data_IF_780444510765
#
_entry.id   IF_780444510765
#
_cell.length_a   1.000
_cell.length_b   1.000
_cell.length_c   1.000
_cell.angle_alpha   90.00
_cell.angle_beta   90.00
_cell.angle_gamma   90.00
#
_symmetry.space_group_name_H-M   'P 1'
#
loop_
_entity.id
_entity.type
_entity.pdbx_description
1 polymer ?
#
# COMPACT_ATOMS: atom_id res chain seq x y z
N UNK A 1 18.43 15.67 7.68
CA UNK A 1 18.96 14.20 7.84
C UNK A 1 17.29 13.43 7.41
N UNK A 2 18.14 12.58 6.51
CA UNK A 2 16.55 11.62 6.31
C UNK A 2 16.68 10.18 6.87
N UNK A 3 15.90 9.22 7.44
CA UNK A 3 16.06 8.11 7.45
C UNK A 3 16.20 7.00 6.14
N UNK A 4 16.94 5.81 6.39
CA UNK A 4 17.07 5.00 5.88
C UNK A 4 16.32 3.60 5.72
N UNK A 5 16.18 3.23 4.38
CA UNK A 5 15.13 1.68 4.34
C UNK A 5 16.08 0.65 4.28
N UNK A 6 15.31 -0.33 5.13
CA UNK A 6 15.46 -1.88 4.19
C UNK A 6 14.73 -2.43 3.66
N UNK A 7 15.24 -2.87 2.78
CA UNK A 7 14.23 -3.22 1.79
C UNK A 7 14.74 -4.19 0.93
N UNK A 8 14.12 -5.77 1.07
CA UNK A 8 14.54 -6.96 0.43
C UNK A 8 13.75 -7.19 -1.21
N UNK A 9 14.29 -7.41 -1.60
CA UNK A 9 14.20 -7.90 -3.02
C UNK A 9 13.45 -9.33 -3.39
N UNK A 10 12.92 -9.38 -4.30
CA UNK A 10 12.20 -10.69 -4.83
C UNK A 10 12.42 -10.55 -6.27
N UNK A 11 13.34 -11.94 -7.13
CA UNK A 11 13.67 -12.09 -8.18
C UNK A 11 12.26 -13.20 -9.03
N UNK A 12 11.52 -12.45 -9.74
CA UNK A 12 10.62 -13.92 -10.12
C UNK A 12 10.86 -14.24 -11.54
N UNK A 13 10.85 -15.78 -11.34
CA UNK A 13 10.99 -16.84 -12.61
C UNK A 13 9.91 -17.86 -12.64
N UNK A 14 9.57 -17.21 -13.40
CA UNK A 14 8.34 -18.61 -13.95
C UNK A 14 7.38 -18.68 -12.99
N UNK A 15 7.01 -17.74 -11.87
CA UNK A 15 6.01 -18.04 -11.13
C UNK A 15 6.56 -18.34 -9.66
N UNK A 16 7.78 -18.38 -9.42
CA UNK A 16 8.52 -18.42 -8.12
C UNK A 16 9.80 -17.76 -7.50
N UNK A 17 10.66 -17.78 -6.75
CA UNK A 17 11.05 -16.65 -6.48
C UNK A 17 12.80 -17.36 -6.71
N UNK A 18 13.17 -16.41 -6.90
CA UNK A 18 15.06 -17.28 -6.90
C UNK A 18 16.00 -16.25 -6.25
N UNK A 19 17.17 -17.05 -6.37
CA UNK A 19 18.17 -16.58 -5.29
C UNK A 19 18.62 -15.12 -5.86
N UNK A 20 18.30 -14.97 -7.15
CA UNK A 20 19.42 -13.34 -8.07
C UNK A 20 18.95 -13.38 -9.25
N UNK A 21 19.29 -12.58 -10.02
CA UNK A 21 19.07 -12.08 -11.51
C UNK A 21 19.36 -13.23 -11.88
N UNK A 22 20.90 -13.46 -11.88
CA UNK A 22 22.14 -14.78 -12.45
C UNK A 22 21.52 -16.17 -12.16
N UNK A 23 21.08 -16.23 -10.61
CA UNK A 23 21.16 -17.39 -10.04
C UNK A 23 19.55 -17.75 -9.84
N UNK A 24 19.37 -18.85 -10.46
CA UNK A 24 18.03 -19.62 -10.64
C UNK A 24 17.13 -20.80 -10.29
N UNK A 25 18.46 -20.65 -8.69
CA UNK A 25 17.70 -21.60 -7.71
C UNK A 25 16.74 -20.45 -6.87
N UNK A 26 15.43 -21.56 -6.93
CA UNK A 26 14.00 -21.15 -6.36
C UNK A 26 14.50 -21.09 -4.61
N UNK A 27 14.50 -19.96 -4.25
CA UNK A 27 14.67 -19.72 -2.97
C UNK A 27 12.85 -19.95 -2.15
N UNK A 28 11.80 -19.26 -3.14
CA UNK A 28 10.43 -20.25 -2.49
C UNK A 28 9.55 -20.21 -3.63
N UNK A 29 8.66 -21.26 -3.72
CA UNK A 29 7.62 -21.73 -4.50
C UNK A 29 6.44 -20.46 -4.24
N UNK A 30 6.22 -20.05 -3.09
CA UNK A 30 5.24 -19.44 -2.76
C UNK A 30 5.97 -18.05 -2.98
N UNK A 31 5.51 -16.79 -3.76
CA UNK A 31 6.38 -15.69 -3.65
C UNK A 31 5.41 -14.59 -3.07
N UNK A 32 4.36 -14.66 -2.56
CA UNK A 32 3.03 -14.49 -1.97
C UNK A 32 3.37 -14.29 -0.44
N UNK A 33 3.72 -15.65 -0.08
CA UNK A 33 3.84 -15.68 1.44
C UNK A 33 5.32 -15.34 1.51
N UNK A 34 6.19 -15.43 0.60
CA UNK A 34 7.29 -14.87 1.25
C UNK A 34 7.37 -13.53 1.18
N UNK A 35 7.02 -12.31 0.44
CA UNK A 35 6.35 -11.08 0.09
C UNK A 35 5.45 -10.78 1.89
N UNK A 36 4.22 -11.10 2.09
CA UNK A 36 3.75 -11.39 3.46
C UNK A 36 4.84 -11.18 3.92
N UNK A 37 5.71 -12.52 4.21
CA UNK A 37 6.76 -12.25 5.56
C UNK A 37 7.43 -11.23 5.65
N UNK A 38 8.01 -10.85 4.89
CA UNK A 38 8.91 -9.42 5.15
C UNK A 38 8.14 -8.32 5.43
N UNK A 39 6.66 -7.70 4.55
CA UNK A 39 6.18 -6.67 5.14
C UNK A 39 5.57 -7.12 6.53
N UNK A 40 5.76 -8.11 7.35
CA UNK A 40 4.96 -8.48 8.80
C UNK A 40 6.18 -8.62 9.43
N UNK A 41 7.41 -8.69 8.91
CA UNK A 41 9.07 -8.90 9.97
C UNK A 41 9.70 -7.38 9.64
N UNK A 42 8.78 -6.25 9.09
CA UNK A 42 9.55 -5.21 9.63
C UNK A 42 10.40 -4.48 8.13
N UNK A 43 10.35 -5.15 7.03
CA UNK A 43 10.64 -4.31 5.97
C UNK A 43 10.21 -3.03 5.52
N UNK A 44 10.91 -2.40 4.82
CA UNK A 44 10.00 -0.97 5.07
C UNK A 44 9.69 -0.50 3.82
N UNK A 45 10.15 -1.36 2.35
CA UNK A 45 9.75 -1.32 0.86
C UNK A 45 10.02 -2.80 0.29
N UNK A 46 9.51 -2.97 -0.76
CA UNK A 46 9.44 -4.48 -1.31
C UNK A 46 10.19 -4.16 -2.83
N UNK A 47 11.35 -4.53 -3.27
CA UNK A 47 11.68 -4.48 -4.60
C UNK A 47 10.92 -5.86 -5.27
N UNK A 48 10.34 -5.67 -6.48
CA UNK A 48 9.50 -6.78 -7.20
C UNK A 48 10.79 -6.82 -8.62
N UNK A 49 11.14 -7.98 -8.99
CA UNK A 49 12.23 -7.79 -10.04
C UNK A 49 11.87 -9.03 -11.27
N UNK A 50 10.87 -8.70 -12.74
CA UNK A 50 10.33 -9.44 -13.10
C UNK A 50 11.87 -10.00 -14.27
N UNK A 51 11.91 -11.42 -14.11
CA UNK A 51 12.89 -11.88 -14.68
C UNK A 51 12.29 -12.99 -16.08
N UNK A 52 10.69 -12.58 -16.20
CA UNK A 52 10.50 -13.61 -17.45
C UNK A 52 11.15 -13.49 -19.02
N UNK A 53 11.14 -14.12 -19.82
CA UNK A 53 11.55 -13.99 -21.20
C UNK A 53 10.55 -13.96 -21.92
N UNK A 54 9.07 -14.82 -21.65
CA UNK A 54 7.66 -14.71 -22.74
C UNK A 54 6.86 -13.61 -21.84
N UNK A 55 5.71 -13.08 -23.12
CA UNK A 55 4.84 -12.44 -22.40
C UNK A 55 3.92 -13.25 -21.88
N UNK A 56 3.67 -14.91 -21.77
CA UNK A 56 2.61 -15.38 -20.98
C UNK A 56 3.76 -15.25 -19.08
N UNK A 57 4.76 -15.69 -19.26
CA UNK A 57 5.57 -15.35 -17.95
C UNK A 57 5.23 -13.89 -17.40
N UNK A 58 5.42 -12.91 -18.23
CA UNK A 58 5.50 -11.11 -18.08
C UNK A 58 4.11 -11.52 -16.89
N UNK A 59 3.27 -11.95 -18.08
CA UNK A 59 1.50 -11.55 -17.29
C UNK A 59 1.14 -12.43 -16.04
N UNK A 60 1.50 -13.48 -16.26
CA UNK A 60 1.78 -14.09 -14.65
C UNK A 60 2.70 -13.67 -13.64
N UNK A 61 4.06 -12.74 -14.01
CA UNK A 61 4.82 -12.04 -12.93
C UNK A 61 3.57 -10.67 -12.77
N UNK A 62 2.83 -9.91 -13.31
CA UNK A 62 2.13 -9.09 -13.20
C UNK A 62 0.92 -9.34 -12.21
N UNK A 63 0.29 -10.73 -12.67
CA UNK A 63 -0.88 -11.11 -11.65
C UNK A 63 -0.33 -11.48 -10.46
N UNK A 64 0.96 -12.00 -10.26
CA UNK A 64 2.15 -12.10 -9.22
C UNK A 64 2.04 -10.95 -8.00
N UNK A 65 2.18 -9.54 -8.98
CA UNK A 65 2.91 -8.56 -8.06
C UNK A 65 1.15 -8.06 -7.32
N UNK A 66 0.53 -8.00 -8.35
CA UNK A 66 -1.05 -7.89 -7.62
C UNK A 66 -1.36 -8.77 -6.94
N UNK A 67 -1.39 -9.97 -6.42
CA UNK A 67 -1.56 -10.74 -5.57
C UNK A 67 -0.72 -9.98 -4.30
N UNK A 68 0.40 -9.83 -4.77
CA UNK A 68 1.74 -8.95 -3.66
C UNK A 68 0.91 -8.02 -3.18
N UNK A 69 0.78 -7.04 -3.73
CA UNK A 69 0.19 -5.98 -3.58
C UNK A 69 -0.99 -5.69 -2.23
N UNK A 70 -1.48 -7.00 -2.69
CA UNK A 70 -2.81 -7.51 -1.96
C UNK A 70 -2.78 -7.86 -0.69
N UNK A 71 -1.43 -8.55 -0.14
CA UNK A 71 -1.28 -8.90 0.96
C UNK A 71 0.45 -8.07 1.74
N UNK A 72 0.64 -7.36 1.04
CA UNK A 72 1.92 -6.67 2.00
C UNK A 72 1.04 -5.40 2.20
N UNK A 73 1.78 -4.49 3.37
CA UNK A 73 0.99 -3.34 3.69
C UNK A 73 2.38 -2.22 3.93
N UNK A 74 3.70 -2.72 3.38
CA UNK A 74 4.74 -1.80 2.86
C UNK A 74 4.38 -1.24 1.78
N UNK A 75 5.60 -0.52 0.67
CA UNK A 75 5.49 -0.20 -0.52
C UNK A 75 5.95 -1.17 -1.45
N UNK A 76 5.61 -1.21 -2.95
CA UNK A 76 6.43 -2.08 -3.77
C UNK A 76 7.19 -1.03 -4.69
N UNK A 77 8.25 -1.64 -5.04
CA UNK A 77 8.98 -1.33 -6.21
C UNK A 77 8.49 -2.01 -7.23
N UNK A 78 8.80 -2.18 -8.64
CA UNK A 78 8.70 -3.00 -9.27
C UNK A 78 9.13 -2.93 -11.00
N UNK A 79 9.78 -3.73 -11.20
CA UNK A 79 10.19 -3.71 -12.66
C UNK A 79 10.86 -5.07 -13.33
N UNK A 80 11.60 -4.84 -14.01
CA UNK A 80 12.25 -5.80 -15.16
C UNK A 80 10.85 -6.34 -16.34
N UNK A 81 11.71 -6.82 -17.17
CA UNK A 81 10.76 -7.12 -18.78
C UNK A 81 9.78 -6.17 -19.14
N UNK A 82 9.85 -4.88 -18.90
CA UNK A 82 9.11 -3.17 -19.31
C UNK A 82 9.93 -3.65 -20.75
N UNK A 83 8.95 -3.58 -21.62
CA UNK A 83 9.24 -3.82 -23.13
C UNK A 83 7.80 -2.62 -24.13
N UNK A 84 6.98 -1.92 -23.59
CA UNK A 84 6.46 -1.12 -23.68
C UNK A 84 5.60 -0.23 -22.53
N UNK A 85 5.46 0.83 -22.93
CA UNK A 85 4.39 1.65 -22.19
C UNK A 85 3.46 1.19 -21.22
N UNK A 86 2.69 -0.01 -21.95
CA UNK A 86 1.04 -0.92 -21.13
C UNK A 86 2.05 -1.82 -20.12
N UNK A 87 3.43 -2.25 -20.21
CA UNK A 87 4.06 -2.65 -19.27
C UNK A 87 4.00 -2.25 -17.91
N UNK A 88 4.69 -0.39 -17.96
CA UNK A 88 4.66 0.52 -16.92
C UNK A 88 3.18 0.58 -16.28
N UNK A 89 2.09 1.12 -16.97
CA UNK A 89 0.99 1.09 -16.40
C UNK A 89 0.47 -0.36 -16.29
N UNK A 90 0.78 -1.61 -16.18
CA UNK A 90 0.36 -2.90 -16.16
C UNK A 90 0.86 -3.12 -14.38
N UNK A 91 2.08 -2.70 -14.65
CA UNK A 91 2.73 -2.30 -12.87
C UNK A 91 2.54 -1.43 -12.07
N UNK A 92 1.78 -0.28 -12.72
CA UNK A 92 1.08 0.30 -11.64
C UNK A 92 -0.13 0.01 -11.07
N UNK A 93 -0.69 -0.49 -11.94
CA UNK A 93 -2.14 -0.84 -11.80
C UNK A 93 -2.20 -2.31 -10.92
N UNK A 94 -0.83 -3.23 -10.86
CA UNK A 94 -0.65 -4.12 -9.49
C UNK A 94 -0.81 -3.78 -8.55
N UNK A 95 -0.42 -2.06 -8.54
CA UNK A 95 -0.19 -1.87 -6.85
C UNK A 95 1.20 -1.14 -6.78
N UNK A 96 1.66 -1.18 -7.46
CA UNK A 96 3.36 -0.95 -7.30
C UNK A 96 3.41 0.70 -6.88
N UNK A 97 3.96 1.18 -6.01
CA UNK A 97 4.49 2.76 -5.68
C UNK A 97 4.55 3.58 -6.89
N UNK A 98 6.22 2.80 -7.76
CA UNK A 98 6.90 3.07 -8.44
C UNK A 98 7.11 2.19 -9.38
N UNK A 99 7.19 1.95 -10.61
CA UNK A 99 7.97 1.00 -11.67
C UNK A 99 8.79 1.62 -12.42
N UNK A 100 9.69 0.63 -12.10
CA UNK A 100 11.36 0.69 -12.05
C UNK A 100 11.45 0.19 -13.69
N UNK A 101 12.46 1.01 -14.30
CA UNK A 101 12.67 1.35 -16.05
C UNK A 101 14.14 0.78 -15.73
N UNK A 102 14.89 -0.07 -16.78
CA UNK A 102 16.22 -0.37 -17.12
C UNK A 102 16.87 0.23 -17.66
N UNK A 103 17.67 0.92 -17.21
CA UNK A 103 18.50 2.08 -17.75
C UNK A 103 19.70 1.24 -18.59
N UNK A 104 19.66 0.22 -18.57
CA UNK A 104 21.28 -0.57 -19.50
C UNK A 104 20.24 -0.69 -20.81
N UNK A 105 18.63 -0.72 -21.09
CA UNK A 105 18.02 -0.67 -22.26
C UNK A 105 17.86 0.99 -22.73
N UNK A 106 18.20 0.64 -24.35
CA UNK A 106 18.49 2.05 -24.88
C UNK A 106 16.91 2.82 -25.32
N UNK A 107 16.16 2.27 -24.80
CA UNK A 107 14.93 2.53 -25.29
C UNK A 107 13.77 2.90 -23.68
N UNK A 108 14.74 2.51 -22.89
CA UNK A 108 13.98 3.40 -21.59
C UNK A 108 13.94 4.78 -21.42
N UNK A 109 15.01 5.16 -22.17
CA UNK A 109 14.99 7.06 -21.62
C UNK A 109 13.35 7.60 -22.44
N UNK A 110 13.26 7.34 -23.68
CA UNK A 110 11.88 7.91 -24.11
C UNK A 110 10.73 6.96 -23.37
N UNK A 111 10.84 5.89 -22.97
CA UNK A 111 9.71 5.51 -22.22
C UNK A 111 10.03 6.02 -20.72
N UNK A 112 10.87 6.15 -19.98
CA UNK A 112 10.65 7.52 -19.26
C UNK A 112 9.88 8.44 -18.72
N UNK A 113 10.57 8.97 -20.35
CA UNK A 113 9.60 10.54 -20.46
C UNK A 113 8.19 10.45 -20.75
N UNK A 114 7.83 9.24 -21.19
CA UNK A 114 6.33 9.60 -21.94
C UNK A 114 5.09 9.03 -20.46
N UNK A 115 6.24 7.90 -20.02
CA UNK A 115 5.32 7.29 -18.40
C UNK A 115 5.71 8.10 -17.60
N UNK A 116 6.90 9.17 -17.33
CA UNK A 116 6.47 10.42 -16.23
C UNK A 116 5.63 11.37 -16.63
N UNK A 117 5.43 11.60 -17.76
CA UNK A 117 4.62 12.45 -18.54
C UNK A 117 3.11 12.23 -18.04
N UNK A 118 2.44 10.69 -18.35
CA UNK A 118 1.45 9.95 -17.83
C UNK A 118 0.75 9.79 -16.69
N UNK A 119 2.24 9.57 -15.43
CA UNK A 119 1.62 8.63 -14.55
C UNK A 119 2.27 9.89 -13.20
N UNK A 120 3.45 10.97 -13.63
CA UNK A 120 3.86 11.71 -12.43
C UNK A 120 5.52 11.12 -12.43
N UNK A 121 6.66 11.77 -11.77
CA UNK A 121 7.82 11.31 -11.85
C UNK A 121 7.89 10.47 -10.13
N UNK A 122 6.79 10.46 -9.51
CA UNK A 122 7.06 10.01 -8.48
C UNK A 122 6.20 8.46 -8.25
N UNK A 123 5.79 8.12 -9.64
CA UNK A 123 5.55 6.75 -9.84
C UNK A 123 6.69 6.11 -10.98
N UNK A 124 8.07 7.16 -11.05
CA UNK A 124 8.69 6.09 -11.74
C UNK A 124 9.81 5.95 -11.56
N UNK A 125 10.68 5.00 -11.32
CA UNK A 125 12.29 4.71 -11.11
C UNK A 125 12.82 4.62 -12.19
N UNK A 126 14.12 4.40 -11.89
CA UNK A 126 15.13 3.89 -13.07
C UNK A 126 16.71 2.91 -12.12
N UNK A 127 16.30 1.70 -12.87
CA UNK A 127 17.32 0.76 -12.39
C UNK A 127 19.05 1.13 -13.38
N UNK A 128 20.07 1.26 -12.65
CA UNK A 128 21.55 1.26 -12.81
C UNK A 128 22.38 0.88 -12.76
N UNK A 129 23.20 0.22 -13.91
CA UNK A 129 24.57 -0.73 -13.18
C UNK A 129 25.69 -0.07 -13.35
N UNK A 130 25.99 1.00 -13.37
CA UNK A 130 27.05 2.13 -14.10
C UNK A 130 26.83 3.34 -13.15
N UNK A 131 28.09 4.07 -13.11
CA UNK A 131 27.72 5.21 -13.50
C UNK A 131 27.81 6.29 -14.35
N UNK A 132 28.52 5.83 -15.34
CA UNK A 132 28.39 6.24 -16.49
C UNK A 132 26.98 7.15 -17.02
N UNK A 133 25.99 6.09 -16.92
CA UNK A 133 24.79 6.00 -17.30
C UNK A 133 23.86 7.14 -16.44
N UNK A 134 24.03 6.97 -15.35
CA UNK A 134 23.86 8.04 -14.72
C UNK A 134 24.31 9.60 -15.20
N UNK A 135 25.74 9.73 -15.45
CA UNK A 135 26.37 10.95 -15.72
C UNK A 135 25.90 11.62 -17.06
N UNK A 136 25.64 10.89 -17.96
CA UNK A 136 25.21 10.50 -19.21
C UNK A 136 23.81 11.33 -19.92
N UNK A 137 22.84 11.15 -18.34
CA UNK A 137 21.33 11.08 -18.37
C UNK A 137 20.68 12.11 -17.06
N UNK A 138 21.68 12.74 -16.72
CA UNK A 138 21.40 13.22 -15.18
C UNK A 138 20.32 14.29 -15.41
N UNK A 139 20.04 14.88 -16.55
CA UNK A 139 18.84 15.99 -16.63
C UNK A 139 17.17 15.00 -17.20
N UNK A 140 17.48 14.58 -17.89
CA UNK A 140 16.55 13.65 -18.12
C UNK A 140 16.08 12.63 -16.45
N UNK A 141 17.01 11.95 -16.00
CA UNK A 141 16.68 10.94 -15.01
C UNK A 141 16.21 12.45 -13.27
N UNK A 142 16.63 13.32 -13.41
CA UNK A 142 16.05 14.34 -12.30
C UNK A 142 14.60 15.12 -12.93
N UNK A 143 14.75 14.97 -14.18
CA UNK A 143 13.31 15.76 -14.36
C UNK A 143 12.23 14.40 -14.03
N UNK A 144 12.02 13.00 -14.48
CA UNK A 144 11.28 12.09 -14.90
C UNK A 144 11.18 11.19 -13.27
N UNK A 145 12.07 10.89 -12.54
CA UNK A 145 12.05 10.28 -12.05
C UNK A 145 12.75 10.02 -10.50
N UNK A 146 11.67 9.72 -9.47
CA UNK A 146 11.88 10.20 -8.49
C UNK A 146 13.08 9.07 -6.93
N UNK A 147 13.12 7.88 -7.68
CA UNK A 147 14.26 6.84 -6.87
C UNK A 147 15.44 6.02 -7.74
N UNK A 148 16.42 5.92 -7.82
CA UNK A 148 17.24 5.50 -8.32
C UNK A 148 17.58 4.25 -8.17
N UNK A 149 17.44 3.15 -8.21
CA UNK A 149 17.99 1.74 -8.18
C UNK A 149 19.54 1.18 -8.38
N UNK A 150 20.48 1.30 -7.94
CA UNK A 150 21.82 0.69 -8.30
C UNK A 150 22.40 -0.75 -8.59
N UNK A 151 22.01 -1.38 -9.16
CA UNK A 151 22.03 -3.16 -9.27
C UNK A 151 23.18 -3.28 -9.07
N UNK A 152 24.54 -2.43 -8.77
CA UNK A 152 26.15 -2.61 -8.30
C UNK A 152 27.21 -1.92 -7.31
N UNK A 153 27.42 -2.21 -6.49
CA UNK A 153 28.43 -1.03 -5.79
C UNK A 153 29.30 -0.16 -6.63
N UNK A 154 28.87 0.78 -6.40
CA UNK A 154 29.52 1.86 -7.17
C UNK A 154 29.94 2.91 -6.14
N UNK A 155 30.93 3.53 -6.77
CA UNK A 155 31.35 5.17 -5.94
C UNK A 155 30.17 5.72 -5.59
N UNK A 156 29.98 5.53 -4.53
CA UNK A 156 28.73 6.50 -3.63
C UNK A 156 29.15 7.79 -3.71
N UNK A 157 30.15 8.38 -3.46
CA UNK A 157 30.33 9.42 -3.50
C UNK A 157 30.68 10.51 -4.64
N UNK A 158 30.76 10.13 -5.86
CA UNK A 158 30.70 10.69 -7.44
C UNK A 158 28.92 10.58 -7.38
N UNK A 159 27.93 9.50 -6.92
CA UNK A 159 26.60 9.50 -7.29
C UNK A 159 26.21 10.94 -6.78
N UNK A 160 26.68 10.77 -5.28
CA UNK A 160 26.31 12.07 -4.56
C UNK A 160 26.34 13.62 -5.16
N UNK A 161 27.61 13.58 -6.00
CA UNK A 161 27.88 15.13 -6.54
C UNK A 161 26.81 15.05 -7.94
N UNK A 162 26.21 14.28 -8.17
CA UNK A 162 25.23 14.63 -9.64
C UNK A 162 23.88 14.58 -9.13
N UNK A 163 23.47 13.96 -8.33
CA UNK A 163 21.88 13.92 -8.03
C UNK A 163 21.36 14.13 -6.75
N UNK A 164 20.45 14.56 -6.51
CA UNK A 164 19.45 14.53 -5.14
C UNK A 164 18.78 13.54 -5.16
N UNK A 165 18.13 13.08 -6.23
CA UNK A 165 17.31 12.02 -6.08
C UNK A 165 18.03 10.48 -5.41
N UNK A 166 17.00 10.52 -4.78
CA UNK A 166 17.15 9.21 -3.14
C UNK A 166 17.32 7.67 -3.96
N UNK A 167 18.55 7.36 -3.53
CA UNK A 167 19.21 6.17 -4.29
C UNK A 167 19.04 5.06 -3.15
N UNK A 168 18.64 3.59 -3.96
CA UNK A 168 18.93 2.91 -3.80
C UNK A 168 19.71 1.62 -4.03
N UNK A 169 20.29 1.16 -2.98
CA UNK A 169 21.80 0.21 -3.61
C UNK A 169 21.49 -1.49 -3.63
N UNK A 170 21.45 -1.91 -4.40
CA UNK A 170 21.40 -3.31 -4.63
C UNK A 170 22.69 -4.02 -5.05
N UNK A 171 23.09 -4.58 -3.27
CA UNK A 171 24.62 -5.77 -3.30
C UNK A 171 24.14 -6.85 -2.98
N UNK A 172 24.75 -7.47 -3.53
CA UNK A 172 25.42 -8.93 -3.35
C UNK A 172 26.16 -9.90 -2.53
N UNK A 173 26.48 -8.64 -1.50
CA UNK A 173 27.49 -8.74 -0.30
C UNK A 173 26.43 -9.25 0.43
N UNK A 174 27.19 -10.17 1.78
CA UNK A 174 26.85 -11.06 2.30
C UNK A 174 27.36 -10.76 3.88
N UNK A 175 28.27 -9.43 3.69
CA UNK A 175 29.27 -9.08 5.19
C UNK A 175 27.93 -7.55 5.72
N UNK A 176 28.17 -8.03 6.72
CA UNK A 176 27.10 -6.77 7.54
C UNK A 176 27.72 -5.67 7.74
N UNK A 177 29.21 -5.47 8.00
CA UNK A 177 30.33 -4.50 8.21
C UNK A 177 30.17 -3.32 6.77
N UNK A 178 29.72 -4.42 5.56
CA UNK A 178 29.59 -3.98 3.90
C UNK A 178 28.82 -2.77 4.48
N UNK A 179 27.45 -3.23 4.25
CA UNK A 179 26.31 -2.76 4.37
C UNK A 179 25.88 -2.09 5.55
N UNK A 180 26.61 -1.58 6.16
CA UNK A 180 26.46 -0.69 7.22
C UNK A 180 26.92 0.76 6.75
N UNK A 181 28.38 0.18 6.37
CA UNK A 181 29.19 1.06 5.40
C UNK A 181 28.28 1.69 4.16
N UNK A 182 27.65 1.16 3.08
CA UNK A 182 26.76 1.71 2.64
C UNK A 182 25.69 2.29 2.61
N UNK A 183 24.89 2.09 4.20
CA UNK A 183 24.28 2.55 4.49
C UNK A 183 24.50 4.39 5.22
N UNK A 184 25.76 4.33 5.74
CA UNK A 184 26.58 5.40 6.19
C UNK A 184 26.24 6.72 5.36
N UNK A 185 26.83 6.03 4.10
CA UNK A 185 26.25 7.40 2.75
C UNK A 185 25.18 7.85 2.73
N UNK A 186 25.86 9.36 2.58
CA UNK A 186 24.53 10.23 2.69
C UNK A 186 23.34 10.19 1.62
N UNK A 187 24.07 10.15 0.31
CA UNK A 187 22.59 10.08 -0.25
C UNK A 187 22.03 8.40 -0.69
N UNK A 188 22.52 7.41 -0.20
CA UNK A 188 21.91 5.91 0.00
C UNK A 188 20.48 6.97 1.10
N UNK A 189 19.75 5.91 -0.09
CA UNK A 189 17.99 5.88 1.03
C UNK A 189 17.78 4.78 1.37
N UNK A 190 18.52 3.94 0.57
CA UNK A 190 17.75 2.14 1.04
C UNK A 190 19.15 1.34 0.91
N UNK A 191 18.79 0.25 1.25
CA UNK A 191 19.69 -0.90 1.48
C UNK A 191 19.31 -2.18 0.62
N UNK A 192 19.14 -2.91 -0.14
CA UNK A 192 18.76 -4.04 -0.97
C UNK A 192 19.52 -4.89 -1.02
N UNK A 193 19.65 -5.87 -1.07
CA UNK A 193 20.12 -7.35 -1.58
C UNK A 193 20.23 -8.38 -0.79
N UNK A 194 21.12 -9.77 -1.04
CA UNK A 194 21.10 -11.06 -0.75
C UNK A 194 21.19 -11.04 0.62
N UNK A 195 22.00 -10.20 1.56
CA UNK A 195 21.95 -10.36 2.53
C UNK A 195 20.33 -10.15 3.63
N UNK A 196 19.65 -9.32 3.31
CA UNK A 196 18.38 -8.37 3.34
C UNK A 196 17.26 -9.18 2.79
N UNK A 197 17.34 -9.70 1.49
CA UNK A 197 16.95 -10.53 1.00
C UNK A 197 16.27 -12.43 1.42
N UNK A 198 17.21 -12.38 2.39
CA UNK A 198 17.39 -14.00 3.25
C UNK A 198 16.03 -14.13 3.25
N UNK A 199 15.29 -15.67 3.45
CA UNK A 199 13.88 -15.71 3.53
C UNK A 199 13.69 -15.92 5.13
N UNK A 200 14.95 -15.98 5.85
CA UNK A 200 14.50 -15.97 7.34
C UNK A 200 15.22 -14.71 8.47
N UNK A 201 14.56 -13.42 7.33
CA UNK A 201 15.52 -12.28 7.58
C UNK A 201 14.72 -11.62 9.02
N UNK A 202 15.65 -11.61 9.82
CA UNK A 202 15.04 -10.27 10.91
C UNK A 202 15.18 -8.91 10.90
N UNK A 203 14.45 -8.17 10.29
CA UNK A 203 14.59 -6.99 9.88
C UNK A 203 14.48 -6.10 10.89
N UNK A 204 14.09 -6.15 11.95
CA UNK A 204 14.25 -5.42 13.45
C UNK A 204 15.70 -5.76 13.97
N UNK A 205 15.97 -7.06 13.92
CA UNK A 205 17.58 -7.24 14.25
C UNK A 205 18.53 -6.41 13.76
N UNK A 206 18.59 -6.36 12.35
CA UNK A 206 19.39 -5.27 11.36
C UNK A 206 19.48 -3.92 11.62
N UNK A 207 17.69 -4.00 11.77
CA UNK A 207 17.85 -2.07 11.82
C UNK A 207 18.29 -1.48 13.51
N UNK A 208 17.94 -2.19 14.26
CA UNK A 208 18.54 -2.18 15.58
C UNK A 208 19.90 -2.37 15.78
N UNK A 209 21.00 -2.94 14.88
CA UNK A 209 22.57 -2.63 14.52
C UNK A 209 22.87 -1.70 13.81
N UNK A 210 21.92 -1.33 12.84
CA UNK A 210 22.04 0.08 12.14
C UNK A 210 22.19 1.35 12.89
N UNK A 211 20.92 1.16 14.27
CA UNK A 211 21.13 2.60 15.08
C UNK A 211 22.02 2.34 16.11
N UNK A 212 22.64 1.09 16.34
CA UNK A 212 24.06 0.96 17.51
C UNK A 212 25.09 1.78 16.39
N UNK A 213 25.21 2.03 14.83
CA UNK A 213 26.17 2.53 14.26
C UNK A 213 26.09 3.58 13.72
N UNK A 214 24.64 4.30 14.81
CA UNK A 214 24.50 6.00 14.32
C UNK A 214 23.42 6.25 13.34
N UNK A 215 23.09 5.13 12.68
CA UNK A 215 21.85 4.94 11.27
C UNK A 215 20.97 5.30 11.81
N UNK A 216 19.95 6.79 10.83
CA UNK A 216 18.46 6.57 11.24
C UNK A 216 17.86 5.85 10.58
N UNK A 217 17.31 4.39 10.98
CA UNK A 217 16.78 3.71 10.14
C UNK A 217 14.87 4.18 10.31
N UNK A 218 14.20 3.51 8.65
CA UNK A 218 12.86 4.03 8.30
C UNK A 218 12.38 2.65 10.05
N UNK A 219 12.71 3.35 10.94
CA UNK A 219 11.47 2.63 11.95
C UNK A 219 9.81 3.48 12.22
N UNK A 220 9.00 3.07 12.51
CA UNK A 220 8.22 3.66 13.19
C UNK A 220 8.23 4.57 14.62
N UNK A 221 9.63 4.58 14.46
CA UNK A 221 9.91 6.02 15.45
C UNK A 221 8.79 7.09 15.66
N UNK A 222 8.92 7.18 17.37
CA UNK A 222 8.27 8.52 17.90
C UNK A 222 9.32 9.68 17.34
N UNK A 223 9.04 10.38 17.04
CA UNK A 223 9.62 11.69 17.09
C UNK A 223 9.81 12.58 18.96
N UNK A 224 8.97 11.77 19.57
CA UNK A 224 8.89 12.42 20.67
C UNK A 224 9.09 11.32 21.75
N UNK A 225 9.36 11.64 22.92
CA UNK A 225 9.91 10.31 24.13
C UNK A 225 8.47 10.35 24.68
N UNK A 226 8.23 8.79 25.11
CA UNK A 226 6.97 8.81 25.68
C UNK A 226 6.21 9.53 27.17
N UNK A 227 7.81 10.04 27.54
CA UNK A 227 8.13 10.44 28.89
C UNK A 227 7.48 12.37 28.36
N UNK A 228 7.74 12.61 27.73
CA UNK A 228 6.51 13.70 26.89
C UNK A 228 5.20 14.14 27.30
N UNK A 229 5.00 12.62 27.18
CA UNK A 229 3.16 12.84 26.89
C UNK A 229 2.61 12.96 28.05
N UNK A 230 1.37 13.75 28.50
CA UNK A 230 0.34 13.72 29.61
C UNK A 230 -0.38 12.94 29.85
N UNK A 231 -0.09 11.79 30.96
CA UNK A 231 -0.93 10.77 31.19
C UNK A 231 -1.97 10.50 32.26
N UNK A 232 -3.06 9.97 32.38
CA UNK A 232 -3.92 10.43 32.87
C UNK A 232 -3.26 9.65 34.56
N UNK A 233 -4.35 9.68 35.58
CA UNK A 233 -3.51 9.57 36.66
C UNK A 233 -3.10 7.79 37.14
N UNK A 234 -3.76 6.62 36.13
CA UNK A 234 -3.42 5.44 36.17
C UNK A 234 -2.06 5.51 35.14
N UNK A 235 -1.19 6.18 34.87
CA UNK A 235 -0.13 6.50 33.51
C UNK A 235 -0.41 5.99 32.66
N UNK A 236 -1.72 5.93 31.78
CA UNK A 236 -1.99 6.12 30.92
C UNK A 236 -2.48 7.07 29.69
N UNK A 237 -2.09 7.02 27.93
CA UNK A 237 -2.72 7.59 27.14
C UNK A 237 -4.09 7.67 26.39
N UNK A 238 -4.83 7.72 26.35
CA UNK A 238 -5.74 7.14 25.99
C UNK A 238 -5.28 7.70 24.02
N UNK A 239 -6.21 6.67 23.61
CA UNK A 239 -5.97 5.90 21.65
C UNK A 239 -7.38 6.49 21.17
N UNK A 240 -7.42 7.31 20.07
CA UNK A 240 -8.80 7.16 19.28
C UNK A 240 -8.13 6.45 18.07
N UNK A 241 -8.91 5.46 17.45
CA UNK A 241 -8.57 4.49 16.58
C UNK A 241 -9.18 4.90 15.15
N UNK A 242 -8.71 5.16 14.18
CA UNK A 242 -9.47 5.48 13.18
C UNK A 242 -8.67 4.28 12.43
N UNK A 243 -9.78 4.60 11.39
CA UNK A 243 -9.75 3.59 9.63
C UNK A 243 -8.52 4.42 8.90
N UNK A 244 -7.92 4.67 8.27
CA UNK A 244 -6.58 5.20 7.35
C UNK A 244 -7.09 5.59 6.19
N UNK A 245 -8.57 5.11 5.51
CA UNK A 245 -9.43 5.12 4.57
C UNK A 245 -10.18 5.55 4.66
N UNK A 246 -11.18 5.50 5.07
CA UNK A 246 -12.54 5.75 5.69
C UNK A 246 -12.71 6.97 6.62
N UNK A 247 -11.43 6.79 7.22
CA UNK A 247 -11.81 7.90 8.50
C UNK A 247 -12.82 7.75 9.52
N UNK A 248 -13.17 6.94 9.19
CA UNK A 248 -14.16 6.33 10.54
C UNK A 248 -13.42 6.05 11.42
N UNK A 249 -13.77 6.28 12.81
CA UNK A 249 -13.62 6.09 14.21
C UNK A 249 -13.77 5.12 14.84
N UNK A 250 -12.67 3.73 14.97
CA UNK A 250 -12.98 2.28 15.00
C UNK A 250 -13.48 1.94 16.49
N UNK A 251 -12.40 2.46 17.63
CA UNK A 251 -12.77 2.75 18.51
C UNK A 251 -11.55 3.56 19.52
N UNK A 252 -11.75 3.10 20.86
CA UNK A 252 -10.79 4.38 21.82
C UNK A 252 -10.54 3.34 22.70
N UNK A 253 -8.93 3.22 23.12
CA UNK A 253 -8.31 2.39 24.27
C UNK A 253 -7.04 3.47 24.68
N UNK A 254 -6.68 2.18 25.49
CA UNK A 254 -5.08 3.64 26.40
C UNK A 254 -4.17 2.91 25.80
N UNK A 255 -2.90 3.34 26.16
CA UNK A 255 -1.54 2.46 26.08
C UNK A 255 -0.59 3.04 27.45
N UNK A 256 -0.26 2.48 28.03
CA UNK A 256 1.46 2.69 28.42
C UNK A 256 2.76 2.80 28.03
N UNK A 257 3.31 2.84 28.29
CA UNK A 257 4.79 3.14 27.49
C UNK A 257 5.25 1.64 27.01
N UNK A 258 4.87 0.95 27.31
CA UNK A 258 5.39 -0.25 26.57
C UNK A 258 4.78 -0.75 25.76
N UNK A 259 3.16 -0.33 25.70
CA UNK A 259 2.34 -0.87 24.81
C UNK A 259 2.80 0.16 23.40
N UNK A 260 2.71 1.77 23.84
CA UNK A 260 3.44 2.62 23.06
C UNK A 260 4.57 1.67 22.15
N UNK A 261 5.47 1.46 22.98
CA UNK A 261 6.59 1.06 21.73
C UNK A 261 6.89 -0.07 21.19
N UNK A 262 5.82 -1.22 21.45
CA UNK A 262 5.73 -2.47 21.07
C UNK A 262 4.75 -2.26 19.97
N UNK A 263 4.10 -1.08 19.88
CA UNK A 263 3.01 -0.90 18.32
C UNK A 263 4.22 -0.24 17.72
N UNK A 264 4.92 0.96 18.15
CA UNK A 264 6.00 1.39 17.06
C UNK A 264 7.00 0.22 16.48
N UNK A 265 7.38 -0.57 17.40
CA UNK A 265 8.17 -1.73 16.73
C UNK A 265 7.70 -2.94 15.91
N UNK A 266 6.29 -3.15 16.38
CA UNK A 266 5.69 -4.34 15.32
C UNK A 266 5.45 -4.08 14.16
N UNK A 267 5.00 -2.34 14.63
CA UNK A 267 3.81 -2.00 12.99
C UNK A 267 2.37 -2.39 13.63
N UNK A 268 2.24 -3.15 14.94
CA UNK A 268 0.58 -3.83 15.41
C UNK A 268 0.14 -2.56 16.78
N UNK A 269 -1.03 -2.32 16.73
CA UNK A 269 -2.13 -1.85 17.86
C UNK A 269 -1.55 -2.56 19.24
N UNK A 270 -0.90 -2.12 19.70
CA UNK A 270 -0.61 -2.84 21.13
C UNK A 270 -1.34 -1.85 21.89
N UNK A 271 -2.43 -2.53 23.01
CA UNK A 271 -2.86 -2.21 24.16
C UNK A 271 -2.83 -2.15 25.52
N UNK A 272 -2.82 -1.12 26.37
CA UNK A 272 -3.11 -2.12 27.93
C UNK A 272 -4.22 -1.74 28.50
N UNK A 273 -5.23 -3.18 28.80
CA UNK A 273 -6.90 -3.40 29.63
C UNK A 273 -6.23 -2.83 30.64
N UNK A 274 -7.04 -1.65 30.60
CA UNK A 274 -7.65 -1.42 32.35
C UNK A 274 -8.08 -2.13 33.19
N UNK A 275 -8.87 -3.21 32.36
CA UNK A 275 -9.54 -4.27 33.64
C UNK A 275 -8.89 -5.11 33.68
N UNK A 276 -8.21 -5.79 32.29
CA UNK A 276 -6.86 -6.93 32.91
C UNK A 276 -6.10 -6.86 33.30
N UNK A 277 -5.66 -5.50 33.52
CA UNK A 277 -4.29 -5.11 33.95
C UNK A 277 -2.97 -5.79 32.74
N UNK A 278 -3.41 -5.90 31.86
CA UNK A 278 -2.24 -6.36 30.71
C UNK A 278 -1.74 -5.74 29.28
N UNK A 279 -0.63 -6.24 28.97
CA UNK A 279 -0.82 -6.04 27.45
C UNK A 279 -1.46 -6.55 26.62
N UNK A 280 -2.34 -6.09 25.52
CA UNK A 280 -2.99 -6.60 24.62
C UNK A 280 -2.66 -6.40 23.39
N UNK A 281 -2.35 -6.98 22.52
CA UNK A 281 -2.03 -6.99 21.37
C UNK A 281 -3.45 -7.19 20.24
N UNK A 282 -4.08 -5.55 19.83
CA UNK A 282 -5.22 -6.32 19.10
C UNK A 282 -4.98 -6.89 18.00
N UNK A 283 -6.31 -8.09 17.90
CA UNK A 283 -5.99 -9.44 17.13
C UNK A 283 -5.84 -10.87 17.50
N UNK A 284 -4.33 -11.04 18.56
CA UNK A 284 -3.96 -12.08 18.59
C UNK A 284 -5.03 -13.51 19.36
N UNK A 285 -6.48 -12.72 19.51
CA UNK A 285 -7.18 -13.75 20.20
C UNK A 285 -8.13 -13.85 18.80
N UNK A 286 -8.61 -13.01 17.97
CA UNK A 286 -9.47 -12.61 17.06
C UNK A 286 -9.37 -13.14 15.56
N UNK A 287 -8.21 -12.77 15.35
CA UNK A 287 -7.71 -12.56 14.12
C UNK A 287 -7.91 -11.09 13.47
N UNK A 288 -8.81 -10.60 14.36
CA UNK A 288 -8.67 -9.25 13.72
C UNK A 288 -7.73 -7.94 14.38
N UNK A 289 -6.87 -7.73 13.46
CA UNK A 289 -5.63 -7.12 13.77
C UNK A 289 -6.09 -5.21 13.45
N UNK A 290 -4.97 -4.87 13.94
CA UNK A 290 -4.65 -3.11 13.62
C UNK A 290 -3.80 -2.72 13.50
N UNK A 291 -3.14 -2.46 12.17
CA UNK A 291 -1.78 -2.01 11.68
C UNK A 291 -1.51 -0.78 12.12
N UNK A 292 -0.71 -0.24 12.65
CA UNK A 292 -0.56 0.97 12.46
C UNK A 292 0.11 1.48 11.08
N UNK A 293 -0.77 3.10 10.65
CA UNK A 293 -0.50 3.33 9.15
C UNK A 293 0.31 5.29 10.41
N UNK A 294 -0.42 5.79 10.69
CA UNK A 294 0.30 6.61 11.74
C UNK A 294 0.29 7.10 12.77
N UNK A 295 0.64 7.35 13.64
CA UNK A 295 0.33 8.21 15.25
C UNK A 295 0.26 9.61 15.15
N UNK A 296 -0.33 10.27 15.88
CA UNK A 296 -0.52 11.36 16.30
C UNK A 296 -1.03 12.15 17.75
N UNK A 297 -0.17 12.94 17.88
CA UNK A 297 -0.71 13.18 19.76
C UNK A 297 -1.22 14.76 19.32
N UNK A 298 -2.05 14.98 20.18
CA UNK A 298 -3.12 16.62 19.93
C UNK A 298 -1.76 17.31 20.46
N UNK A 299 -2.53 18.81 20.21
CA UNK A 299 -2.03 19.90 20.71
C UNK A 299 -1.08 20.00 22.09
N UNK A 300 -1.96 19.19 23.17
CA UNK A 300 -1.56 19.22 24.96
C UNK A 300 -1.21 18.44 25.12
N UNK A 301 -0.61 17.21 24.12
CA UNK A 301 0.20 15.95 24.34
C UNK A 301 -0.63 14.76 25.35
N UNK A 302 -1.82 14.76 25.11
CA UNK A 302 -2.59 14.09 26.05
C UNK A 302 -3.42 13.12 25.48
N UNK A 303 -3.79 13.21 24.43
CA UNK A 303 -4.27 12.40 23.40
C UNK A 303 -3.64 11.56 22.22
N UNK A 304 -3.68 10.36 21.86
CA UNK A 304 -3.33 10.04 20.36
C UNK A 304 -4.35 9.71 19.66
N UNK A 305 -4.55 10.02 18.00
CA UNK A 305 -4.34 9.79 16.70
C UNK A 305 -3.99 8.71 16.25
N UNK A 306 -4.25 7.33 16.39
CA UNK A 306 -3.96 6.27 15.31
C UNK A 306 -4.65 6.08 14.16
N UNK A 307 -3.80 6.11 12.95
CA UNK A 307 -4.51 5.68 11.91
C UNK A 307 -4.30 4.74 11.47
N UNK A 308 -5.20 3.08 11.52
CA UNK A 308 -4.91 1.72 11.15
C UNK A 308 -5.27 1.27 9.79
N UNK A 309 -4.92 0.23 9.59
CA UNK A 309 -5.42 -0.67 8.70
C UNK A 309 -6.12 -1.50 9.45
N UNK A 310 -7.43 -1.82 9.61
CA UNK A 310 -8.43 -2.69 10.07
C UNK A 310 -8.54 -4.10 9.57
N UNK A 311 -7.73 -5.21 10.09
CA UNK A 311 -7.98 -6.47 9.76
C UNK A 311 -9.16 -7.00 10.47
N UNK A 312 -11.10 -6.97 9.67
CA UNK A 312 -12.19 -8.05 10.17
C UNK A 312 -12.95 -7.02 11.00
N UNK A 313 -13.53 -7.16 12.07
CA UNK A 313 -14.16 -6.43 12.77
C UNK A 313 -13.27 -5.73 14.01
N UNK A 314 -13.64 -4.03 13.91
CA UNK A 314 -13.00 -3.49 15.15
C UNK A 314 -13.68 -4.04 16.55
N UNK A 315 -14.57 -4.06 16.66
CA UNK A 315 -15.92 -4.58 17.41
C UNK A 315 -15.42 -6.05 18.48
N UNK A 316 -15.53 -6.30 19.16
CA UNK A 316 -15.83 -7.49 19.46
C UNK A 316 -17.63 -8.54 19.37
N UNK A 317 -17.91 -7.38 18.97
CA UNK A 317 -19.54 -7.68 18.85
C UNK A 317 -19.41 -7.73 16.82
N UNK A 318 -18.39 -8.11 16.46
CA UNK A 318 -18.49 -8.13 14.93
C UNK A 318 -19.01 -6.77 14.07
N UNK A 319 -18.97 -6.01 14.67
CA UNK A 319 -19.11 -4.39 14.37
C UNK A 319 -18.28 -3.94 13.56
N UNK A 320 -18.03 -3.45 12.31
CA UNK A 320 -16.87 -2.12 12.02
C UNK A 320 -16.19 -1.37 12.78
N UNK A 321 -17.07 -0.89 13.76
CA UNK A 321 -16.92 0.40 14.86
C UNK A 321 -17.16 -0.10 16.05
N UNK A 322 -16.83 0.10 17.19
CA UNK A 322 -17.37 0.15 18.45
C UNK A 322 -18.78 1.37 18.32
N UNK A 323 -18.54 2.55 17.31
CA UNK A 323 -19.50 3.46 17.93
C UNK A 323 -20.62 3.19 17.13
N UNK A 324 -21.18 1.91 16.92
CA UNK A 324 -22.58 1.18 16.06
C UNK A 324 -23.55 1.88 16.81
N UNK A 325 -24.00 2.49 17.60
CA UNK A 325 -25.21 2.72 18.50
C UNK A 325 -25.51 4.25 18.51
N UNK A 326 -26.74 4.78 17.76
CA UNK A 326 -26.94 6.07 17.60
C UNK A 326 -27.59 6.20 19.36
N UNK A 327 -27.48 7.50 19.84
CA UNK A 327 -27.57 7.72 21.49
C UNK A 327 -28.28 9.07 21.44
N UNK A 328 -28.38 9.88 20.15
CA UNK A 328 -29.50 11.38 20.01
C UNK A 328 -28.79 11.74 18.73
N UNK A 329 -29.82 12.21 18.02
CA UNK A 329 -29.53 12.68 16.81
C UNK A 329 -30.73 13.15 16.19
N UNK A 330 -31.15 14.45 15.46
CA UNK A 330 -32.00 14.70 14.34
C UNK A 330 -31.82 13.56 13.51
N UNK A 331 -32.87 13.14 12.89
CA UNK A 331 -32.74 12.11 11.65
C UNK A 331 -32.47 13.00 10.56
N UNK A 332 -30.91 13.70 10.52
CA UNK A 332 -30.14 13.74 9.77
C UNK A 332 -29.29 12.53 8.86
N UNK A 333 -30.14 12.31 8.43
CA UNK A 333 -29.47 11.35 7.34
C UNK A 333 -27.94 12.19 6.77
N UNK A 334 -26.67 11.37 7.43
CA UNK A 334 -25.63 11.62 6.93
C UNK A 334 -25.19 11.62 5.77
N UNK A 335 -25.71 12.18 4.54
CA UNK A 335 -25.37 12.41 3.38
C UNK A 335 -23.95 12.17 2.90
N UNK A 336 -23.14 11.72 3.93
CA UNK A 336 -21.95 11.57 3.76
C UNK A 336 -21.78 10.80 2.12
N UNK A 337 -21.19 11.06 1.36
CA UNK A 337 -21.15 10.44 -0.36
C UNK A 337 -20.94 9.03 0.06
N UNK A 338 -20.05 8.94 0.46
CA UNK A 338 -18.99 7.14 0.83
C UNK A 338 -20.55 6.65 1.63
N UNK A 339 -20.52 6.69 2.78
CA UNK A 339 -21.64 6.06 3.64
C UNK A 339 -22.62 5.86 2.51
N UNK A 340 -23.55 7.32 2.02
CA UNK A 340 -24.54 6.82 1.08
C UNK A 340 -24.35 5.15 0.02
N UNK A 341 -22.98 5.54 -0.90
CA UNK A 341 -22.57 4.58 -1.73
C UNK A 341 -22.13 3.00 -1.14
N UNK A 342 -21.74 2.99 -0.11
CA UNK A 342 -21.54 1.86 0.91
C UNK A 342 -22.91 1.26 1.27
N UNK A 343 -24.55 2.04 1.63
CA UNK A 343 -24.96 1.51 2.15
C UNK A 343 -25.84 1.55 0.96
N UNK A 344 -26.03 1.74 -0.05
CA UNK A 344 -26.71 0.92 -1.41
C UNK A 344 -26.44 -0.01 -1.97
N UNK A 345 -24.76 -0.37 -1.95
CA UNK A 345 -24.06 -1.24 -2.42
C UNK A 345 -24.27 -2.15 -1.21
N UNK A 346 -24.08 -2.44 0.12
CA UNK A 346 -24.53 -3.16 0.95
C UNK A 346 -25.84 -4.05 1.47
N UNK A 347 -26.93 -2.92 0.63
CA UNK A 347 -28.54 -3.29 0.51
C UNK A 347 -28.30 -4.07 -0.94
N UNK A 348 -27.65 -4.01 -2.30
CA UNK A 348 -27.63 -4.39 -3.07
C UNK A 348 -26.98 -6.05 -3.06
N UNK A 349 -25.94 -5.99 -2.41
CA UNK A 349 -25.30 -7.41 -1.84
C UNK A 349 -26.08 -8.58 -0.84
N UNK A 350 -26.97 -7.35 -0.08
CA UNK A 350 -27.85 -8.08 1.03
C UNK A 350 -28.71 -8.86 -0.02
N UNK A 351 -29.60 -7.80 -1.05
CA UNK A 351 -30.28 -8.61 -1.61
C UNK A 351 -30.49 -9.86 -2.61
N UNK A 352 -28.76 -9.84 -3.03
CA UNK A 352 -28.37 -11.26 -3.84
C UNK A 352 -28.36 -12.52 -2.80
N UNK A 353 -27.65 -11.96 -1.65
CA UNK A 353 -27.66 -12.62 -0.37
C UNK A 353 -28.80 -13.60 -0.02
N UNK A 354 -29.60 -12.87 0.29
CA UNK A 354 -31.11 -12.87 0.65
C UNK A 354 -32.17 -12.00 -0.19
N UNK A 355 -32.59 -13.18 -1.12
CA UNK A 355 -33.58 -12.72 -2.21
C UNK A 355 -34.89 -12.26 -1.32
N UNK A 356 -35.46 -11.00 -1.82
CA UNK A 356 -36.62 -10.44 -1.22
C UNK A 356 -37.68 -9.78 -2.93
N UNK A 357 -38.91 -10.61 -2.24
CA UNK A 357 -39.71 -11.03 -3.79
C UNK A 357 -40.33 -9.57 -3.94
N UNK A 358 -40.62 -9.21 -5.09
CA UNK A 358 -40.96 -7.89 -5.32
C UNK A 358 -40.03 -6.53 -5.42
N UNK A 359 -38.66 -7.05 -5.27
CA UNK A 359 -37.41 -6.16 -5.24
C UNK A 359 -37.17 -6.05 -6.41
N UNK A 360 -37.12 -4.62 -7.12
CA UNK A 360 -36.24 -4.74 -8.17
C UNK A 360 -34.64 -4.95 -8.78
N UNK A 361 -33.95 -5.05 -7.67
CA UNK A 361 -32.54 -5.61 -7.43
C UNK A 361 -32.81 -6.65 -7.59
N UNK A 362 -33.65 -8.07 -7.02
CA UNK A 362 -34.10 -9.12 -7.50
C UNK A 362 -34.09 -9.48 -8.92
N UNK A 363 -35.45 -8.69 -9.44
CA UNK A 363 -35.28 -8.98 -11.13
C UNK A 363 -34.28 -8.98 -12.08
N UNK A 364 -33.32 -7.38 -11.95
CA UNK A 364 -32.33 -7.98 -12.49
C UNK A 364 -31.61 -9.01 -12.11
N UNK A 365 -31.08 -9.37 -11.21
CA UNK A 365 -30.33 -10.60 -10.93
C UNK A 365 -30.87 -12.03 -11.27
N UNK A 366 -32.32 -11.65 -11.39
CA UNK A 366 -33.07 -13.01 -11.77
C UNK A 366 -33.01 -12.98 -13.17
N UNK A 367 -33.16 -11.69 -13.86
CA UNK A 367 -32.94 -11.92 -15.33
C UNK A 367 -31.40 -11.78 -16.18
N UNK A 368 -30.58 -11.93 -15.40
CA UNK A 368 -29.07 -12.02 -15.50
C UNK A 368 -28.40 -10.65 -15.81
N UNK A 369 -27.17 -11.34 -16.37
CA UNK A 369 -26.22 -10.28 -17.11
C UNK A 369 -26.92 -9.33 -18.01
N UNK A 370 -27.39 -9.96 -19.14
CA UNK A 370 -27.79 -9.10 -19.96
C UNK A 370 -28.59 -8.02 -20.08
N UNK A 371 -29.62 -8.37 -18.90
CA UNK A 371 -30.23 -7.75 -18.37
C UNK A 371 -29.84 -5.92 -17.66
N UNK A 372 -28.85 -6.55 -16.98
CA UNK A 372 -27.56 -5.68 -15.71
C UNK A 372 -27.37 -4.86 -16.73
N UNK A 373 -26.43 -5.22 -17.81
CA UNK A 373 -25.80 -4.79 -18.54
C UNK A 373 -26.49 -3.83 -19.82
N UNK A 374 -27.64 -3.99 -19.99
CA UNK A 374 -28.77 -3.51 -20.90
C UNK A 374 -28.76 -2.05 -20.35
N UNK A 375 -29.10 -2.19 -19.10
CA UNK A 375 -29.62 -0.90 -18.13
C UNK A 375 -28.27 0.30 -17.65
N UNK A 376 -27.14 -0.89 -17.56
CA UNK A 376 -25.82 0.30 -17.55
C UNK A 376 -25.77 0.84 -18.95
N UNK A 377 -25.78 0.47 -19.87
CA UNK A 377 -25.90 0.77 -21.15
C UNK A 377 -26.84 2.44 -21.12
N UNK A 378 -28.27 1.75 -21.44
CA UNK A 378 -29.49 2.59 -21.37
C UNK A 378 -29.30 4.12 -20.38
N UNK A 379 -29.05 3.98 -19.56
CA UNK A 379 -28.67 5.03 -18.36
C UNK A 379 -27.62 5.62 -18.79
N UNK A 380 -26.42 4.65 -18.89
CA UNK A 380 -25.17 5.98 -19.68
C UNK A 380 -25.89 7.02 -21.48
N UNK A 381 -26.34 6.26 -21.96
CA UNK A 381 -26.91 7.27 -22.87
C UNK A 381 -27.84 8.03 -22.66
N UNK A 382 -28.50 8.04 -21.33
CA UNK A 382 -29.40 8.78 -21.30
C UNK A 382 -28.71 10.22 -20.67
N UNK A 383 -27.49 9.99 -19.74
CA UNK A 383 -26.97 10.94 -18.97
C UNK A 383 -25.82 11.75 -20.28
N UNK A 384 -25.87 10.98 -21.29
CA UNK A 384 -25.65 12.04 -22.44
C UNK A 384 -26.45 12.85 -23.16
N UNK A 385 -27.70 12.19 -23.25
CA UNK A 385 -29.05 12.94 -23.93
C UNK A 385 -29.12 13.82 -22.72
N UNK A 386 -29.64 14.37 -21.55
CA UNK A 386 -29.53 14.65 -20.23
C UNK A 386 -28.76 15.70 -20.00
N UNK A 387 -27.20 15.60 -20.27
CA UNK A 387 -26.14 16.54 -20.50
C UNK A 387 -26.53 17.80 -21.59
N UNK A 388 -27.12 17.47 -22.80
CA UNK A 388 -26.93 18.41 -23.57
C UNK A 388 -28.26 19.41 -23.52
N UNK A 389 -28.99 18.89 -22.20
CA UNK A 389 -30.79 19.86 -21.82
C UNK A 389 -29.90 20.52 -20.59
N UNK A 390 -30.36 22.03 -20.90
CA UNK A 390 -30.22 22.83 -20.10
C UNK A 390 -30.67 22.43 -18.48
N UNK A 391 -31.44 21.83 -18.29
CA UNK A 391 -31.93 21.28 -16.76
C UNK A 391 -30.75 20.62 -16.53
N UNK A 392 -29.87 20.88 -15.33
CA UNK A 392 -29.16 19.93 -14.64
C UNK A 392 -29.58 18.88 -13.31
N UNK A 393 -30.78 18.81 -13.21
CA UNK A 393 -31.50 18.09 -12.65
C UNK A 393 -32.10 17.10 -13.13
N UNK A 394 -32.14 16.93 -14.38
CA UNK A 394 -32.11 15.54 -14.99
C UNK A 394 -30.51 14.89 -15.29
N UNK A 395 -29.71 15.32 -15.49
CA UNK A 395 -28.28 14.12 -15.17
C UNK A 395 -28.24 13.94 -13.73
N UNK A 396 -28.55 14.87 -12.91
CA UNK A 396 -28.01 14.11 -11.50
C UNK A 396 -28.97 13.27 -11.40
N UNK A 397 -30.71 12.79 -11.92
CA UNK A 397 -31.36 11.79 -11.76
C UNK A 397 -30.73 10.57 -12.72
N UNK A 398 -30.69 10.62 -13.48
CA UNK A 398 -29.69 9.45 -14.96
C UNK A 398 -27.94 9.27 -14.49
N UNK A 399 -27.39 9.88 -13.74
CA UNK A 399 -26.32 10.08 -12.95
C UNK A 399 -26.51 9.08 -11.85
N UNK A 400 -27.56 9.18 -11.05
CA UNK A 400 -27.81 8.16 -9.88
C UNK A 400 -28.43 7.07 -10.30
N UNK A 401 -29.29 6.34 -11.27
CA UNK A 401 -29.52 5.59 -11.94
C UNK A 401 -28.21 4.70 -12.47
N UNK A 402 -27.92 5.85 -13.36
CA UNK A 402 -26.25 4.81 -13.85
C UNK A 402 -24.97 3.84 -12.56
N UNK A 403 -25.47 5.10 -11.39
CA UNK A 403 -24.47 4.20 -10.40
C UNK A 403 -24.79 3.88 -9.86
N UNK A 404 -26.47 3.52 -9.75
CA UNK A 404 -27.20 2.39 -8.97
C UNK A 404 -26.97 1.13 -9.89
N UNK A 405 -26.98 1.10 -10.99
CA UNK A 405 -27.08 -0.53 -12.23
C UNK A 405 -25.65 -0.71 -12.29
N UNK A 406 -24.49 0.42 -12.09
CA UNK A 406 -22.96 -0.15 -12.14
C UNK A 406 -22.79 -0.74 -10.55
N UNK A 407 -23.32 -0.51 -9.68
CA UNK A 407 -22.95 -1.65 -8.29
C UNK A 407 -23.56 -2.43 -8.46
N UNK A 408 -25.17 -2.77 -9.15
CA UNK A 408 -25.49 -4.04 -9.61
C UNK A 408 -24.65 -4.83 -10.31
N UNK A 409 -24.12 -4.27 -11.04
CA UNK A 409 -22.83 -4.77 -12.20
C UNK A 409 -21.66 -5.42 -11.27
N UNK A 410 -21.24 -4.42 -11.07
CA UNK A 410 -19.99 -4.47 -9.61
C UNK A 410 -20.04 -6.04 -8.66
N UNK A 411 -21.42 -5.91 -8.28
CA UNK A 411 -21.90 -7.01 -7.48
C UNK A 411 -21.84 -8.49 -7.80
N UNK A 412 -22.53 -8.25 -9.30
CA UNK A 412 -22.83 -9.14 -10.46
C UNK A 412 -21.19 -10.28 -10.89
N UNK A 413 -20.26 -9.06 -10.54
CA UNK A 413 -18.50 -9.48 -10.83
C UNK A 413 -18.05 -9.42 -9.50
N UNK A 414 -18.54 -9.19 -8.29
CA UNK A 414 -17.44 -9.48 -7.41
C UNK A 414 -16.50 -8.33 -7.06
N UNK A 415 -16.68 -6.97 -7.79
CA UNK A 415 -15.98 -6.28 -7.31
C UNK A 415 -16.85 -5.31 -6.46
N UNK A 416 -15.87 -4.73 -5.25
CA UNK A 416 -15.99 -3.73 -4.58
C UNK A 416 -15.85 -2.18 -4.71
N UNK A 417 -16.38 -1.07 -3.71
CA UNK A 417 -16.12 0.41 -4.28
C UNK A 417 -14.42 0.51 -3.73
N UNK A 418 -14.19 -0.01 -2.93
CA UNK A 418 -12.20 -0.37 -2.56
C UNK A 418 -11.67 -0.84 -4.25
N UNK A 419 -12.03 -1.41 -4.73
CA UNK A 419 -11.32 -2.43 -6.17
C UNK A 419 -11.31 -0.87 -6.72
N UNK A 420 -12.75 -0.22 -6.95
CA UNK A 420 -13.01 0.94 -8.11
C UNK A 420 -12.66 2.07 -7.73
N UNK A 421 -12.11 2.71 -6.60
CA UNK A 421 -11.58 3.62 -5.86
C UNK A 421 -10.23 3.52 -5.97
N UNK A 422 -9.60 2.12 -5.98
CA UNK A 422 -8.15 1.98 -5.66
C UNK A 422 -7.65 2.10 -7.11
N UNK A 423 -8.83 1.49 -8.35
CA UNK A 423 -8.50 1.70 -9.53
C UNK A 423 -8.05 3.47 -10.04
N UNK A 424 -9.46 4.29 -9.46
CA UNK A 424 -9.21 5.54 -9.61
C UNK A 424 -8.27 6.26 -9.01
N UNK A 425 -7.51 5.83 -8.08
CA UNK A 425 -6.57 6.35 -7.10
C UNK A 425 -4.79 5.97 -7.81
N UNK A 426 -4.43 5.05 -8.67
CA UNK A 426 -3.41 4.51 -9.69
C UNK A 426 -3.81 5.19 -10.77
N UNK A 427 -4.88 5.88 -11.19
CA UNK A 427 -4.74 6.80 -12.47
C UNK A 427 -4.31 8.37 -12.76
#
# INVERSE_FOLDING_TARGET
MSYKRVIPCIFIDSGKAVRWYDDRTVISKDVVSLARYYSENGADELLVFDLSESDEDHEEAINLMRKINRVIRIPMVAGGNIKRQEDVKKILYAGAKRAMLNFSKKDSIEMMEAAALRFGKEKIAVSLNDFDSLFKQQHVINENCSEIVFMHRLDLDSVMNITDIPCVIVTDSMEEPELINILKCPGVKGLSGRYVSQTDMKFSEFKKRCEDEEIKMTSFESIMEFSEFKLNENGLIPVVVQDYKTQEVLMVAYMNEEAFYNTIKTGRMTYYSRSRKCQWVKGETSGHFQYVKSLTIDCDKDTLLAKVEQIGAACHTGNKTCFYQPLVGTDYDEKNPLQVFESVYAVIEDRKANPKEGSYTNYLFDKGIDKILKKVGEEAAEIIIAAKNPNPEEVKYEMADFLYHAMVLMVEKGLTWDDIVGELADR
#
